data_IF_773961096689
#
_entry.id   IF_773961096689
#
_cell.length_a   1.000
_cell.length_b   1.000
_cell.length_c   1.000
_cell.angle_alpha   90.00
_cell.angle_beta   90.00
_cell.angle_gamma   90.00
#
_symmetry.space_group_name_H-M   'P 1'
#
loop_
_entity.id
_entity.type
_entity.pdbx_description
1 polymer ?
#
# COMPACT_ATOMS: atom_id res chain seq x y z
N UNK A 1 0.10 11.42 5.20
CA UNK A 1 0.99 10.76 4.89
C UNK A 1 1.89 10.83 4.40
N UNK A 2 3.26 10.12 4.37
CA UNK A 2 4.36 10.22 4.03
C UNK A 2 4.65 9.50 2.74
N UNK A 3 5.46 9.78 1.61
CA UNK A 3 5.70 9.41 0.46
C UNK A 3 7.20 9.16 -0.33
N UNK A 4 8.01 8.37 -0.24
CA UNK A 4 8.96 8.17 -1.00
C UNK A 4 9.24 7.67 -2.27
N UNK A 5 9.95 8.10 -3.49
CA UNK A 5 9.70 7.93 -4.76
C UNK A 5 11.25 7.97 -5.41
N UNK A 6 11.57 6.34 -5.92
CA UNK A 6 13.12 6.42 -6.61
C UNK A 6 12.83 6.46 -8.12
N UNK A 7 14.32 6.87 -8.30
CA UNK A 7 13.94 7.63 -9.84
C UNK A 7 13.68 6.02 -11.03
N UNK A 8 12.58 6.07 -11.98
CA UNK A 8 12.66 5.32 -12.96
C UNK A 8 13.37 5.27 -13.99
N UNK A 9 13.60 4.07 -14.18
CA UNK A 9 13.76 3.97 -16.09
C UNK A 9 13.13 4.47 -17.28
N UNK A 10 13.88 5.19 -18.02
CA UNK A 10 13.03 5.27 -19.51
C UNK A 10 11.88 4.38 -19.79
N UNK A 11 10.71 4.56 -19.98
CA UNK A 11 9.65 4.14 -20.39
C UNK A 11 8.93 3.23 -19.57
N UNK A 12 9.01 3.38 -18.39
CA UNK A 12 8.39 3.28 -16.94
C UNK A 12 7.47 4.09 -15.99
N UNK A 13 6.73 3.73 -15.65
CA UNK A 13 5.98 4.37 -14.88
C UNK A 13 5.23 4.04 -13.02
N UNK A 14 5.07 5.09 -12.35
CA UNK A 14 4.26 4.29 -11.49
C UNK A 14 2.88 4.65 -11.40
N UNK A 15 2.03 3.69 -11.22
CA UNK A 15 0.53 2.76 -11.14
C UNK A 15 -0.28 3.95 -10.02
N UNK A 16 0.53 3.56 -8.84
CA UNK A 16 -0.16 4.49 -7.54
C UNK A 16 0.52 5.78 -7.44
N UNK A 17 -0.75 6.82 -7.24
CA UNK A 17 -0.23 8.26 -7.20
C UNK A 17 -0.59 7.93 -5.54
N UNK A 18 0.41 8.81 -5.04
CA UNK A 18 0.18 9.31 -3.50
C UNK A 18 -1.13 9.82 -3.34
N UNK A 19 -2.02 10.55 -3.78
CA UNK A 19 -3.46 10.94 -3.65
C UNK A 19 -4.27 10.05 -3.71
N UNK A 20 -4.15 9.25 -4.61
CA UNK A 20 -5.05 8.64 -4.62
C UNK A 20 -5.03 7.62 -3.56
N UNK A 21 -3.95 6.93 -3.15
CA UNK A 21 -3.89 6.38 -1.93
C UNK A 21 -4.41 7.10 -0.52
N UNK A 22 -4.20 8.37 -0.56
CA UNK A 22 -4.35 9.24 0.50
C UNK A 22 -5.97 9.53 0.66
N UNK A 23 -6.36 9.41 -0.74
CA UNK A 23 -7.93 9.74 -0.69
C UNK A 23 -8.63 8.55 -0.28
N UNK A 24 -8.09 7.10 -0.68
CA UNK A 24 -8.97 6.38 -0.29
C UNK A 24 -8.60 5.61 0.89
N UNK A 25 -7.20 5.67 1.79
CA UNK A 25 -7.44 5.74 3.51
C UNK A 25 -8.04 6.89 4.16
N UNK A 26 -8.29 8.03 3.62
CA UNK A 26 -9.48 8.78 4.04
C UNK A 26 -10.71 8.39 3.64
N UNK A 27 -10.91 8.46 2.96
CA UNK A 27 -12.64 8.10 2.65
C UNK A 27 -12.87 6.88 3.42
N UNK A 28 -11.73 5.35 3.76
CA UNK A 28 -12.34 4.56 4.72
C UNK A 28 -12.19 4.59 5.94
N UNK A 29 -11.53 6.26 6.58
CA UNK A 29 -11.32 6.67 8.01
C UNK A 29 -10.34 5.60 8.74
N UNK A 30 -9.61 5.37 7.92
CA UNK A 30 -8.30 4.86 8.57
C UNK A 30 -7.38 5.61 8.59
N UNK A 31 -6.78 6.33 10.15
CA UNK A 31 -6.21 7.10 10.69
C UNK A 31 -4.94 6.35 11.09
N UNK A 32 -3.99 6.30 10.18
CA UNK A 32 -2.56 5.34 11.09
C UNK A 32 -1.31 5.56 9.98
N UNK A 33 -0.26 5.94 11.02
CA UNK A 33 1.13 6.58 9.97
C UNK A 33 1.56 5.53 9.06
N UNK A 34 1.30 6.06 7.66
CA UNK A 34 1.01 5.49 6.13
C UNK A 34 2.49 6.34 5.30
N UNK A 35 3.12 5.10 5.50
CA UNK A 35 4.27 5.64 4.26
C UNK A 35 4.41 4.32 3.26
N UNK A 36 4.33 5.38 2.13
CA UNK A 36 4.06 4.93 0.52
C UNK A 36 5.67 4.79 0.22
N UNK A 37 5.92 3.53 -0.54
CA UNK A 37 7.61 3.43 -0.89
C UNK A 37 6.97 2.92 -2.75
N UNK A 38 7.64 4.32 -3.67
CA UNK A 38 7.75 3.88 -5.21
C UNK A 38 9.13 3.50 -5.52
N UNK A 39 8.87 2.22 -6.08
CA UNK A 39 10.85 1.84 -6.55
C UNK A 39 10.40 1.27 -7.62
N UNK A 40 11.13 0.91 -9.02
CA UNK A 40 10.99 0.40 -10.02
C UNK A 40 11.07 -1.31 -9.59
N UNK A 41 10.52 -2.37 -10.60
CA UNK A 41 10.00 -3.95 -10.53
C UNK A 41 8.73 -3.83 -10.13
N UNK A 42 8.64 -5.51 -10.37
CA UNK A 42 6.87 -5.65 -10.12
C UNK A 42 6.40 -5.98 -8.97
N UNK A 43 6.34 -5.02 -7.95
CA UNK A 43 6.06 -5.72 -6.27
C UNK A 43 4.36 -4.65 -6.04
N UNK A 44 3.98 -5.45 -5.83
CA UNK A 44 2.55 -4.49 -4.88
C UNK A 44 2.74 -5.08 -3.50
N UNK A 45 3.01 -4.10 -2.25
CA UNK A 45 2.73 -5.21 -0.79
C UNK A 45 2.60 -4.25 -0.20
N UNK A 46 1.95 -4.84 0.89
CA UNK A 46 1.87 -3.75 2.34
C UNK A 46 2.05 -4.48 3.61
N UNK A 47 2.98 -3.62 4.36
CA UNK A 47 3.26 -4.56 6.28
C UNK A 47 2.79 -3.54 6.70
N UNK A 48 2.17 -4.14 7.97
CA UNK A 48 1.50 -3.09 9.14
C UNK A 48 2.47 -3.95 10.36
N UNK A 49 3.03 -2.51 10.85
CA UNK A 49 3.89 -2.76 11.71
C UNK A 49 3.43 -2.16 13.57
N UNK A 50 3.07 -3.03 14.20
CA UNK A 50 2.59 -2.47 15.75
C UNK A 50 3.57 -1.63 16.26
N UNK A 51 3.01 -0.58 17.26
CA UNK A 51 3.87 -0.21 18.26
C UNK A 51 5.23 -1.20 19.17
N UNK A 52 6.44 -0.35 18.88
CA UNK A 52 7.72 -1.26 19.60
C UNK A 52 8.05 -0.16 20.33
N UNK A 53 9.04 -0.22 21.36
CA UNK A 53 10.04 0.39 22.43
C UNK A 53 10.53 2.05 21.61
N UNK A 54 11.16 1.92 20.74
CA UNK A 54 11.59 2.90 19.92
C UNK A 54 10.51 3.50 18.78
N UNK A 55 9.44 3.52 18.83
CA UNK A 55 8.44 3.62 18.01
C UNK A 55 7.03 3.82 18.46
N UNK A 56 6.37 4.47 19.30
CA UNK A 56 5.30 3.82 20.19
C UNK A 56 3.70 4.20 19.17
N UNK A 57 3.74 4.13 17.61
CA UNK A 57 2.69 4.23 16.54
C UNK A 57 2.14 2.86 16.14
N UNK A 58 1.21 2.80 15.36
CA UNK A 58 1.06 1.49 14.48
C UNK A 58 1.51 2.52 12.97
N UNK A 59 2.15 1.30 12.38
CA UNK A 59 2.58 1.88 11.03
C UNK A 59 2.02 1.32 9.86
N UNK A 60 1.76 1.75 8.46
CA UNK A 60 1.76 1.20 7.59
C UNK A 60 2.82 1.51 5.94
N UNK A 61 3.02 0.51 5.98
CA UNK A 61 4.06 0.37 4.67
C UNK A 61 3.37 -0.27 3.70
N UNK A 62 3.43 0.61 2.44
CA UNK A 62 3.18 0.22 1.35
C UNK A 62 4.01 0.24 0.33
N UNK A 63 4.91 -0.57 -0.69
CA UNK A 63 5.47 -1.09 -1.63
C UNK A 63 4.59 -0.60 -3.31
N UNK A 64 4.85 -0.01 -3.96
CA UNK A 64 4.48 -0.31 -5.63
C UNK A 64 5.58 0.04 -6.09
N UNK A 65 5.40 -0.97 -7.34
CA UNK A 65 6.33 -1.10 -8.21
C UNK A 65 6.13 -0.11 -9.70
N UNK A 66 6.83 -0.16 -10.77
CA UNK A 66 7.14 0.14 -11.72
C UNK A 66 6.09 -0.65 -12.94
N UNK A 67 5.68 -0.01 -13.95
CA UNK A 67 4.83 -0.77 -15.12
C UNK A 67 5.95 0.34 -16.21
N UNK A 68 5.35 -0.80 -17.36
CA UNK A 68 5.55 -0.11 -18.67
C UNK A 68 4.85 0.86 -19.04
N UNK A 69 5.13 1.90 -19.70
CA UNK A 69 4.28 3.35 -19.36
C UNK A 69 3.34 3.01 -19.96
N UNK A 70 3.13 2.21 -21.12
CA UNK A 70 2.10 1.84 -22.08
C UNK A 70 1.20 0.79 -21.16
N UNK A 71 1.33 0.69 -20.32
CA UNK A 71 0.58 -0.39 -19.16
C UNK A 71 -0.09 0.29 -18.33
N UNK A 72 0.20 1.66 -17.97
CA UNK A 72 -0.01 2.21 -16.94
C UNK A 72 -1.84 2.64 -16.45
N UNK A 73 -2.15 3.12 -17.54
CA UNK A 73 -3.24 3.22 -17.24
C UNK A 73 -3.95 1.73 -16.97
N UNK A 74 -4.33 1.11 -17.51
CA UNK A 74 -4.66 -0.71 -17.80
C UNK A 74 -4.06 -0.58 -16.37
N UNK A 75 -2.78 -0.77 -15.36
CA UNK A 75 -2.61 -0.91 -13.75
C UNK A 75 -3.38 -0.18 -13.38
N UNK A 76 -3.58 1.07 -13.56
CA UNK A 76 -4.26 2.64 -12.46
C UNK A 76 -5.21 1.53 -12.32
N UNK A 77 -6.02 1.38 -13.14
CA UNK A 77 -7.65 0.85 -12.93
C UNK A 77 -7.90 -0.30 -12.32
N UNK A 78 -6.90 -1.39 -12.56
CA UNK A 78 -6.96 -2.59 -11.56
C UNK A 78 -6.60 -2.27 -10.18
N UNK A 79 -5.64 -1.37 -9.90
CA UNK A 79 -5.04 -1.01 -8.49
C UNK A 79 -6.27 -0.65 -8.12
N UNK A 80 -7.30 0.56 -8.66
CA UNK A 80 -8.63 1.02 -8.23
C UNK A 80 -9.34 0.61 -7.76
N UNK A 81 -9.50 -0.64 -8.62
CA UNK A 81 -10.83 -1.56 -8.68
C UNK A 81 -10.67 -2.70 -7.72
N UNK A 82 -9.32 -3.11 -7.46
CA UNK A 82 -8.88 -4.55 -7.20
C UNK A 82 -8.36 -4.37 -5.57
N UNK A 83 -6.92 -3.84 -6.31
CA UNK A 83 -5.65 -3.69 -5.01
C UNK A 83 -6.11 -2.56 -3.54
N UNK A 84 -6.77 -1.31 -3.87
CA UNK A 84 -7.13 -0.75 -2.79
C UNK A 84 -8.32 -1.24 -2.33
N UNK A 85 -9.58 -1.45 -2.81
CA UNK A 85 -10.52 -2.45 -1.87
C UNK A 85 -9.74 -3.45 -0.94
N UNK A 86 -8.94 -4.08 -1.35
CA UNK A 86 -8.33 -5.44 -0.49
C UNK A 86 -7.50 -4.75 0.24
N UNK A 87 -6.42 -3.83 -0.18
CA UNK A 87 -5.82 -3.22 0.95
C UNK A 87 -6.21 -2.49 1.99
N UNK A 88 -7.67 -1.65 2.03
CA UNK A 88 -8.68 -1.19 2.92
C UNK A 88 -8.98 -2.28 3.88
N UNK A 89 -9.49 -3.25 3.12
CA UNK A 89 -10.67 -4.43 4.08
C UNK A 89 -9.56 -4.77 4.55
N UNK A 90 -8.05 -5.15 4.40
CA UNK A 90 -7.45 -5.94 5.13
C UNK A 90 -6.65 -5.12 6.25
N UNK A 91 -6.28 -4.20 5.95
CA UNK A 91 -5.86 -2.74 6.91
C UNK A 91 -6.76 -2.62 8.25
N UNK A 92 -8.29 -2.38 7.35
CA UNK A 92 -9.78 -1.99 8.59
C UNK A 92 -9.43 -3.02 9.53
N UNK A 93 -9.57 -5.08 8.38
CA UNK A 93 -9.68 -5.63 9.74
C UNK A 93 -8.62 -5.82 11.04
N UNK A 94 -7.36 -5.63 11.02
CA UNK A 94 -6.50 -5.36 11.92
C UNK A 94 -6.76 -4.13 12.65
N UNK A 95 -7.15 -2.85 12.31
CA UNK A 95 -7.42 -1.65 13.22
C UNK A 95 -8.71 -2.21 13.77
N UNK A 96 -9.54 -2.62 13.84
CA UNK A 96 -10.78 -3.65 13.92
C UNK A 96 -10.57 -4.42 15.50
N UNK A 97 -10.09 -4.70 15.36
CA UNK A 97 -9.36 -5.66 16.44
C UNK A 97 -8.49 -4.99 17.78
N UNK A 98 -9.14 -6.00 18.53
CA UNK A 98 -8.72 -5.18 20.11
C UNK A 98 -7.31 -4.51 20.35
N UNK A 99 -6.69 -3.68 20.92
CA UNK A 99 -5.07 -3.26 20.81
C UNK A 99 -4.21 -4.36 21.41
N UNK A 100 -4.57 -5.37 22.06
CA UNK A 100 -4.13 -6.58 22.84
C UNK A 100 -4.04 -7.26 22.14
N UNK A 101 -5.42 -7.82 21.10
CA UNK A 101 -5.00 -9.16 20.51
C UNK A 101 -3.67 -9.46 19.46
N UNK A 102 -3.31 -10.46 19.07
CA UNK A 102 -2.43 -10.76 18.29
C UNK A 102 -2.12 -10.66 17.07
N UNK A 103 -3.49 -10.45 16.65
CA UNK A 103 -3.71 -9.45 15.32
C UNK A 103 -2.83 -8.43 15.10
N UNK A 104 -2.88 -7.16 16.51
CA UNK A 104 -2.65 -5.93 16.36
C UNK A 104 -1.30 -6.25 16.90
N UNK A 105 -0.86 -6.85 17.81
CA UNK A 105 0.79 -7.24 18.42
C UNK A 105 1.91 -7.25 17.17
N UNK A 106 1.55 -7.67 16.08
CA UNK A 106 2.25 -8.74 15.33
C UNK A 106 2.57 -8.04 13.83
N UNK A 107 3.83 -8.17 13.06
CA UNK A 107 4.09 -7.79 12.09
C UNK A 107 2.84 -8.74 11.02
N UNK A 108 2.36 -7.53 10.29
CA UNK A 108 1.40 -8.82 9.49
C UNK A 108 1.65 -8.20 7.76
N UNK A 109 1.43 -8.89 7.02
CA UNK A 109 1.55 -8.58 5.15
C UNK A 109 0.38 -9.00 4.20
N UNK A 110 0.32 -8.24 3.24
CA UNK A 110 -0.43 -8.69 2.32
C UNK A 110 0.40 -8.09 0.95
N UNK A 111 0.37 -9.53 0.63
CA UNK A 111 0.77 -9.32 -0.99
C UNK A 111 -0.49 -9.00 -2.15
N UNK A 112 0.28 -8.36 -2.63
CA UNK A 112 -1.06 -7.93 -4.08
C UNK A 112 -0.09 -7.92 -5.85
N UNK A 113 0.71 -8.41 -5.88
CA UNK A 113 1.48 -8.47 -6.93
C UNK A 113 0.80 -9.05 -8.18
N UNK A 114 -0.35 -9.57 -7.94
CA UNK A 114 -1.11 -9.71 -9.40
C UNK A 114 -1.81 -8.88 -10.16
N UNK A 115 -2.16 -7.46 -9.61
CA UNK A 115 -2.76 -6.39 -10.09
C UNK A 115 -1.75 -5.62 -11.12
N UNK A 116 -0.41 -5.60 -10.82
CA UNK A 116 0.42 -5.22 -11.65
C UNK A 116 0.51 -6.07 -12.93
N UNK A 117 -0.01 -6.94 -13.54
CA UNK A 117 0.89 -8.48 -14.58
C UNK A 117 -0.64 -7.92 -15.30
N UNK A 118 -0.39 -7.84 -16.56
CA UNK A 118 -1.64 -8.18 -17.91
C UNK A 118 -1.86 -9.51 -17.83
N UNK A 119 -2.97 -9.73 -18.09
CA UNK A 119 -3.35 -11.64 -18.11
C UNK A 119 -2.97 -11.69 -19.72
#
# INVERSE_FOLDING_TARGET
MMSETAKLPRGQSYPLKPSILEAALTTARLDLDTHLIRSPGEMFDAHFWPPSPNVPYERLYIRVGSVPAEEAQAARDRIEREALPALIEWIGNILAQDPRSPIRREKRYLGLQRVLKSP
#
